data_IF_682244297900
#
_entry.id   IF_682244297900
#
_cell.length_a   1.000
_cell.length_b   1.000
_cell.length_c   1.000
_cell.angle_alpha   90.00
_cell.angle_beta   90.00
_cell.angle_gamma   90.00
#
_symmetry.space_group_name_H-M   'P 1'
#
loop_
_entity.id
_entity.type
_entity.pdbx_description
1 polymer ?
#
# COMPACT_ATOMS: atom_id res chain seq x y z
N UNK A 1 30.65 9.52 -68.80
CA UNK A 1 30.43 11.41 -68.78
C UNK A 1 29.11 11.74 -67.87
N UNK A 2 29.82 11.48 -66.78
CA UNK A 2 31.05 12.91 -65.94
C UNK A 2 29.75 13.69 -65.74
N UNK A 3 28.92 13.79 -64.48
CA UNK A 3 29.20 14.94 -63.13
C UNK A 3 28.45 14.36 -61.79
N UNK A 4 29.58 14.62 -60.33
CA UNK A 4 30.16 15.64 -60.03
C UNK A 4 28.69 16.71 -59.32
N UNK A 5 28.52 16.98 -57.98
CA UNK A 5 29.18 17.05 -56.95
C UNK A 5 27.93 17.16 -55.59
N UNK A 6 28.72 16.28 -54.42
CA UNK A 6 29.13 17.37 -53.37
C UNK A 6 28.19 18.43 -52.86
N UNK A 7 28.30 18.32 -51.29
CA UNK A 7 28.23 19.26 -50.38
C UNK A 7 26.83 19.50 -50.02
N UNK A 8 26.24 19.66 -48.66
CA UNK A 8 25.49 20.39 -48.29
C UNK A 8 25.69 19.98 -46.54
N UNK A 9 26.38 20.55 -45.80
CA UNK A 9 27.09 21.66 -44.71
C UNK A 9 26.08 21.10 -43.54
N UNK A 10 27.27 20.71 -42.41
CA UNK A 10 26.77 21.21 -41.36
C UNK A 10 26.21 22.83 -40.97
N UNK A 11 26.30 23.30 -40.20
CA UNK A 11 26.08 22.83 -38.70
C UNK A 11 24.97 23.52 -37.37
N UNK A 12 24.91 22.86 -36.51
CA UNK A 12 24.17 23.46 -35.67
C UNK A 12 24.68 24.30 -34.73
N UNK A 13 25.45 25.62 -35.02
CA UNK A 13 26.41 26.44 -34.47
C UNK A 13 25.26 27.92 -34.31
N UNK A 14 24.21 28.12 -33.91
CA UNK A 14 23.92 29.29 -34.17
C UNK A 14 22.34 29.40 -32.77
N UNK A 15 22.80 29.01 -31.99
CA UNK A 15 22.05 29.87 -30.44
C UNK A 15 22.81 29.80 -29.32
N UNK A 16 23.90 30.55 -29.36
CA UNK A 16 24.56 31.19 -28.34
C UNK A 16 24.71 32.68 -28.57
N UNK A 17 23.56 33.83 -28.63
CA UNK A 17 23.65 34.69 -28.69
C UNK A 17 21.93 35.60 -28.04
N UNK A 18 22.90 36.32 -27.43
CA UNK A 18 21.35 37.34 -26.92
C UNK A 18 20.67 37.51 -25.82
N UNK A 19 20.31 37.68 -24.88
CA UNK A 19 20.80 39.18 -24.05
C UNK A 19 20.35 39.27 -23.08
N UNK A 20 21.37 40.19 -22.41
CA UNK A 20 21.15 40.63 -21.06
C UNK A 20 19.70 41.82 -20.49
N UNK A 21 19.59 41.68 -19.75
CA UNK A 21 19.06 42.92 -18.69
C UNK A 21 18.85 43.06 -17.06
N UNK A 22 19.93 43.47 -16.17
CA UNK A 22 19.11 44.41 -14.85
C UNK A 22 18.89 43.70 -13.61
N UNK A 23 20.06 44.41 -13.04
CA UNK A 23 20.46 44.81 -11.95
C UNK A 23 20.45 44.25 -10.19
N UNK A 24 20.82 44.71 -9.01
CA UNK A 24 20.87 44.29 -8.09
C UNK A 24 19.97 45.47 -6.64
N UNK A 25 19.21 44.35 -5.55
CA UNK A 25 19.70 45.01 -4.69
C UNK A 25 18.94 44.32 -3.63
N UNK A 26 19.78 43.45 -2.52
CA UNK A 26 19.13 43.33 -0.80
C UNK A 26 18.97 44.36 -0.30
N UNK A 27 18.29 45.02 0.91
CA UNK A 27 18.49 43.77 1.67
C UNK A 27 17.38 44.02 2.97
N UNK A 28 17.25 43.19 3.53
CA UNK A 28 16.64 43.14 4.97
C UNK A 28 15.47 42.33 5.48
N UNK A 29 15.20 42.10 6.68
CA UNK A 29 14.43 41.49 7.59
C UNK A 29 13.14 40.18 7.50
N UNK A 30 13.16 39.47 8.73
CA UNK A 30 11.91 38.69 9.36
C UNK A 30 11.20 37.79 8.59
N UNK A 31 11.88 36.36 9.61
CA UNK A 31 10.80 35.74 10.16
C UNK A 31 10.21 34.86 9.17
N UNK A 32 10.68 33.83 8.34
CA UNK A 32 9.75 32.52 7.82
C UNK A 32 9.41 31.47 8.57
N UNK A 33 8.91 31.68 9.47
CA UNK A 33 8.10 29.92 10.36
C UNK A 33 8.10 29.14 9.39
N UNK A 34 8.97 28.12 9.87
CA UNK A 34 8.57 27.00 8.85
C UNK A 34 7.00 26.23 9.28
N UNK A 35 6.00 26.05 8.45
CA UNK A 35 4.93 25.01 8.75
C UNK A 35 5.41 23.64 8.37
N UNK A 36 6.06 23.03 9.79
CA UNK A 36 5.74 21.61 9.95
C UNK A 36 4.62 20.77 9.36
N UNK A 37 4.19 20.14 8.24
CA UNK A 37 3.27 19.39 8.38
C UNK A 37 2.55 18.50 8.86
N UNK A 38 1.92 19.88 9.52
CA UNK A 38 0.72 19.56 10.38
C UNK A 38 -0.49 18.34 9.94
N UNK A 39 -0.59 16.57 10.49
CA UNK A 39 -1.48 16.53 10.03
C UNK A 39 -2.83 16.97 10.27
N UNK A 40 -2.85 17.23 9.13
CA UNK A 40 -4.70 17.54 9.01
C UNK A 40 -5.38 16.15 9.37
N UNK A 41 -5.68 16.14 11.04
CA UNK A 41 -6.92 15.43 11.55
C UNK A 41 -8.53 15.71 10.59
N UNK A 42 -8.24 15.36 9.38
CA UNK A 42 -9.46 15.80 8.52
C UNK A 42 -10.43 15.06 9.66
N UNK A 43 -11.34 15.80 9.85
CA UNK A 43 -12.84 15.55 10.79
C UNK A 43 -13.09 14.18 10.67
N UNK A 44 -13.30 12.75 10.89
CA UNK A 44 -14.18 12.21 11.22
C UNK A 44 -15.56 12.27 10.58
N UNK A 45 -16.03 12.83 9.34
CA UNK A 45 -17.04 12.04 8.77
C UNK A 45 -17.20 10.53 8.42
N UNK A 46 -17.77 10.23 9.33
CA UNK A 46 -17.73 8.72 8.96
C UNK A 46 -18.80 8.26 7.75
N UNK A 47 -18.42 8.72 6.87
CA UNK A 47 -19.22 8.22 5.62
C UNK A 47 -19.11 6.55 5.70
N UNK A 48 -20.22 5.73 5.68
CA UNK A 48 -20.18 4.33 5.87
C UNK A 48 -19.77 3.91 4.04
N UNK A 49 -19.56 5.04 3.63
CA UNK A 49 -19.12 4.31 1.99
C UNK A 49 -17.86 5.02 1.60
N UNK A 50 -17.23 5.39 2.26
CA UNK A 50 -15.52 5.42 2.32
C UNK A 50 -14.79 4.21 2.40
N UNK A 51 -13.91 4.13 1.14
CA UNK A 51 -13.01 3.12 1.33
C UNK A 51 -12.62 3.05 2.94
N UNK A 52 -12.13 1.97 3.36
CA UNK A 52 -11.48 1.49 4.30
C UNK A 52 -10.11 1.99 4.41
N UNK A 53 -10.15 2.72 4.87
CA UNK A 53 -8.71 3.98 5.39
C UNK A 53 -7.44 3.15 5.51
N UNK A 54 -6.54 2.96 4.50
CA UNK A 54 -5.02 2.79 4.85
C UNK A 54 -4.54 2.57 6.23
N UNK A 55 -4.70 3.28 7.46
CA UNK A 55 -4.23 3.21 8.55
C UNK A 55 -5.08 2.31 9.49
N UNK A 56 -6.43 1.81 9.25
CA UNK A 56 -6.91 0.73 9.92
C UNK A 56 -6.58 -0.13 9.35
N UNK A 57 -6.71 -0.21 8.06
CA UNK A 57 -5.88 -1.77 7.49
C UNK A 57 -4.49 -1.95 8.60
N UNK A 58 -3.94 -1.45 8.02
CA UNK A 58 -2.85 -1.31 8.30
C UNK A 58 -2.90 -2.07 10.25
N UNK A 59 -3.43 -1.88 10.93
CA UNK A 59 -3.15 -1.96 12.03
C UNK A 59 -3.76 -3.78 12.40
N UNK A 60 -4.92 -3.50 11.38
CA UNK A 60 -5.53 -5.12 11.48
C UNK A 60 -4.55 -5.78 11.07
N UNK A 61 -3.92 -5.74 9.65
CA UNK A 61 -3.11 -6.52 9.09
C UNK A 61 -1.88 -6.83 10.08
N UNK A 62 -1.73 -6.04 10.63
CA UNK A 62 -0.17 -5.95 11.65
C UNK A 62 -0.74 -6.82 13.15
N UNK A 63 -1.91 -6.88 13.48
CA UNK A 63 -2.40 -7.49 14.38
C UNK A 63 -2.33 -9.19 14.01
N UNK A 64 -3.05 -8.98 12.67
CA UNK A 64 -3.29 -10.63 12.68
C UNK A 64 -1.97 -11.16 12.01
N UNK A 65 -1.23 -10.57 11.38
CA UNK A 65 0.08 -10.70 11.18
C UNK A 65 1.08 -11.44 12.00
N UNK A 66 0.83 -11.09 13.50
CA UNK A 66 1.67 -10.94 14.53
C UNK A 66 1.16 -12.65 14.98
N UNK A 67 -0.13 -13.06 14.89
CA UNK A 67 -0.50 -14.25 15.08
C UNK A 67 0.01 -15.44 14.23
N UNK A 68 0.10 -14.81 12.93
CA UNK A 68 0.23 -15.85 11.47
C UNK A 68 1.59 -16.45 11.69
N UNK A 69 1.20 -17.82 11.99
CA UNK A 69 2.90 -18.41 11.89
C UNK A 69 2.71 -19.28 10.30
N UNK A 70 3.35 -18.28 10.00
CA UNK A 70 3.69 -18.42 8.15
C UNK A 70 4.56 -19.99 8.30
N UNK A 71 4.24 -21.12 7.43
CA UNK A 71 4.69 -22.33 7.32
C UNK A 71 5.79 -22.48 6.57
N UNK A 72 7.20 -22.18 7.57
CA UNK A 72 8.47 -22.22 6.65
C UNK A 72 8.56 -23.38 5.78
N UNK A 73 8.73 -22.75 4.68
CA UNK A 73 8.64 -24.45 3.70
C UNK A 73 9.31 -23.88 1.89
N UNK A 74 8.71 -22.94 1.93
CA UNK A 74 8.91 -22.71 -0.35
C UNK A 74 9.56 -21.63 -0.49
N UNK A 75 10.51 -22.02 -1.18
CA UNK A 75 11.41 -20.61 -2.30
C UNK A 75 10.17 -19.95 -2.64
N UNK A 76 8.84 -20.44 -3.34
CA UNK A 76 7.63 -19.68 -3.15
C UNK A 76 6.57 -18.68 -2.58
N UNK A 77 6.76 -19.00 -1.37
CA UNK A 77 6.38 -18.20 -0.43
C UNK A 77 5.98 -16.57 -1.37
N UNK A 78 6.57 -15.99 -1.62
CA UNK A 78 6.93 -15.24 -2.39
C UNK A 78 5.37 -15.26 -3.14
N UNK A 79 5.19 -15.92 -4.09
CA UNK A 79 4.13 -15.43 -5.06
C UNK A 79 2.40 -15.66 -4.50
N UNK A 80 2.64 -15.91 -2.60
CA UNK A 80 1.00 -17.13 -2.28
C UNK A 80 0.73 -15.62 -1.99
N UNK A 81 -0.74 -16.21 -2.59
CA UNK A 81 -1.83 -14.98 -2.22
C UNK A 81 -2.92 -15.83 -1.74
N UNK A 82 -3.37 -15.56 -0.38
CA UNK A 82 -4.37 -16.35 -0.17
C UNK A 82 -5.28 -14.63 0.46
N UNK A 83 -6.74 -15.39 0.16
CA UNK A 83 -8.05 -13.93 0.22
C UNK A 83 -8.91 -14.76 0.81
N UNK A 84 -9.00 -14.05 2.30
CA UNK A 84 -10.02 -14.70 3.72
C UNK A 84 -11.10 -13.50 3.44
N UNK A 85 -12.14 -14.03 3.56
CA UNK A 85 -13.11 -13.64 3.35
C UNK A 85 -13.66 -12.92 5.05
N UNK A 86 -13.32 -12.16 5.62
CA UNK A 86 -14.15 -11.90 7.16
C UNK A 86 -14.52 -11.28 7.83
N UNK A 87 -15.84 -12.26 8.63
CA UNK A 87 -16.58 -11.50 9.36
C UNK A 87 -16.64 -11.05 10.82
N UNK A 88 -16.80 -9.67 10.92
CA UNK A 88 -17.10 -9.97 12.83
C UNK A 88 -17.99 -8.71 13.04
N UNK A 89 -17.91 -9.15 14.79
CA UNK A 89 -18.97 -8.34 15.20
C UNK A 89 -18.71 -6.90 15.75
N UNK A 90 -19.70 -6.05 16.33
CA UNK A 90 -19.29 -4.53 16.93
C UNK A 90 -18.06 -4.57 17.64
N UNK A 91 -18.21 -5.51 18.40
CA UNK A 91 -16.72 -5.72 19.51
C UNK A 91 -15.34 -6.33 19.24
N UNK A 92 -15.37 -6.43 17.74
CA UNK A 92 -14.38 -6.77 17.05
C UNK A 92 -13.93 -8.01 16.71
N UNK A 93 -15.17 -8.92 17.47
CA UNK A 93 -15.01 -10.59 17.80
C UNK A 93 -15.39 -11.24 16.27
N UNK A 94 -14.14 -12.05 15.30
CA UNK A 94 -14.75 -12.76 14.33
C UNK A 94 -15.44 -13.76 14.27
N UNK A 95 -16.55 -13.71 13.56
CA UNK A 95 -17.79 -14.70 13.77
C UNK A 95 -17.49 -15.44 12.54
N UNK A 96 -16.56 -15.08 11.37
CA UNK A 96 -16.86 -16.02 10.13
C UNK A 96 -15.31 -15.61 9.11
N UNK A 97 -14.56 -16.52 9.08
CA UNK A 97 -13.33 -16.75 8.39
C UNK A 97 -13.31 -17.41 7.54
N UNK A 98 -12.92 -17.51 6.00
CA UNK A 98 -13.61 -18.01 4.75
C UNK A 98 -12.68 -17.87 3.74
N UNK A 99 -12.00 -19.03 3.30
CA UNK A 99 -11.20 -18.88 2.20
C UNK A 99 -11.77 -18.59 0.81
N UNK A 100 -11.76 -17.27 -0.10
CA UNK A 100 -12.60 -17.38 -0.81
C UNK A 100 -11.91 -17.59 -2.29
N UNK A 101 -10.20 -17.50 -2.48
CA UNK A 101 -9.24 -18.00 -3.54
C UNK A 101 -8.71 -19.38 -3.61
N UNK A 102 -9.21 -20.24 -3.08
CA UNK A 102 -8.69 -21.39 -3.31
C UNK A 102 -8.59 -21.87 -4.47
N UNK A 103 -7.45 -22.61 -5.00
CA UNK A 103 -7.26 -22.73 -6.71
C UNK A 103 -8.19 -24.49 -6.56
N UNK A 104 -8.36 -24.96 -7.87
CA UNK A 104 -9.28 -25.95 -8.46
C UNK A 104 -7.62 -27.19 -7.71
N UNK A 105 -6.68 -27.16 -7.99
CA UNK A 105 -5.57 -27.51 -7.95
C UNK A 105 -4.82 -26.93 -6.77
N UNK A 106 -4.83 -27.22 -5.37
CA UNK A 106 -4.10 -26.78 -4.35
C UNK A 106 -2.61 -27.26 -3.78
N UNK A 107 -1.45 -26.74 -3.92
CA UNK A 107 -0.62 -27.65 -3.46
C UNK A 107 -0.69 -27.46 -2.07
N UNK A 108 -0.33 -28.66 -1.58
CA UNK A 108 0.21 -28.97 0.17
C UNK A 108 0.90 -27.72 1.02
N UNK A 109 1.52 -26.69 0.24
CA UNK A 109 2.17 -25.75 0.74
C UNK A 109 0.61 -24.45 1.32
N UNK A 110 0.02 -24.21 -0.24
CA UNK A 110 -1.20 -23.25 -0.35
C UNK A 110 -1.94 -23.59 0.68
N UNK A 111 -2.49 -24.86 0.84
CA UNK A 111 -3.87 -25.61 1.71
C UNK A 111 -2.82 -25.19 3.22
N UNK A 112 -1.88 -25.32 3.89
CA UNK A 112 -1.45 -25.48 4.99
C UNK A 112 -1.12 -23.61 5.46
N UNK A 113 -0.66 -22.83 3.92
CA UNK A 113 -0.67 -21.47 4.61
C UNK A 113 -1.91 -20.86 4.77
N UNK A 114 -2.91 -21.06 3.81
CA UNK A 114 -4.16 -21.01 3.79
C UNK A 114 -5.11 -21.18 5.03
N UNK A 115 -4.84 -22.79 5.89
CA UNK A 115 -5.41 -23.03 7.17
C UNK A 115 -4.59 -22.24 8.28
N UNK A 116 -3.09 -21.99 8.16
CA UNK A 116 -2.63 -21.09 8.91
C UNK A 116 -3.40 -19.82 9.27
N UNK A 117 -3.03 -18.89 7.84
CA UNK A 117 -3.97 -17.72 7.89
C UNK A 117 -6.00 -17.69 8.51
N UNK A 118 -6.54 -18.62 8.23
CA UNK A 118 -7.39 -18.54 8.67
C UNK A 118 -7.29 -18.86 10.24
N UNK A 119 -6.26 -19.80 10.56
CA UNK A 119 -6.14 -19.97 12.19
C UNK A 119 -5.58 -18.15 12.80
N UNK A 120 -4.95 -17.62 12.32
CA UNK A 120 -4.57 -16.53 12.53
C UNK A 120 -5.52 -15.36 12.75
N UNK A 121 -6.51 -15.11 11.72
CA UNK A 121 -7.32 -14.36 12.10
C UNK A 121 -8.36 -14.47 13.10
N UNK A 122 -8.63 -16.22 13.35
CA UNK A 122 -9.32 -16.35 14.32
C UNK A 122 -8.42 -15.98 15.89
N UNK A 123 -7.59 -16.46 15.75
CA UNK A 123 -6.64 -15.99 17.08
C UNK A 123 -6.06 -14.36 17.05
N UNK A 124 -6.72 -13.69 15.99
CA UNK A 124 -6.39 -12.00 16.57
C UNK A 124 -7.97 -11.24 16.45
N UNK A 125 -9.07 -12.77 17.19
CA UNK A 125 -10.22 -12.27 17.37
C UNK A 125 -9.69 -11.37 19.28
N UNK A 126 -10.29 -10.12 19.22
CA UNK A 126 -11.20 -9.51 18.90
C UNK A 126 -9.97 -8.81 17.94
N UNK A 127 -10.53 -8.37 17.04
CA UNK A 127 -9.52 -7.12 15.60
C UNK A 127 -9.84 -5.70 16.15
N UNK A 128 -8.65 -5.31 15.95
CA UNK A 128 -8.62 -3.45 16.41
C UNK A 128 -9.39 -2.82 15.54
N UNK A 129 -10.44 -3.04 15.67
CA UNK A 129 -11.98 -1.82 14.82
C UNK A 129 -12.36 -0.92 15.75
N UNK A 130 -11.96 0.12 14.81
CA UNK A 130 -12.31 1.40 15.51
C UNK A 130 -14.23 1.31 15.03
N UNK A 131 -14.84 1.92 16.16
CA UNK A 131 -16.09 1.36 16.30
C UNK A 131 -17.27 1.95 15.35
N UNK A 132 -16.83 3.71 15.13
CA UNK A 132 -16.57 4.44 14.32
C UNK A 132 -17.06 4.02 12.55
N UNK A 133 -15.79 2.56 11.88
CA UNK A 133 -16.24 2.50 10.62
C UNK A 133 -16.04 1.09 10.96
N UNK A 134 -17.11 0.08 11.85
CA UNK A 134 -17.57 -0.72 11.87
C UNK A 134 -18.50 -1.50 10.73
N UNK A 135 -19.14 -0.39 9.92
CA UNK A 135 -20.05 -0.78 8.87
C UNK A 135 -19.59 -1.52 7.74
N UNK A 136 -17.80 -0.38 7.97
CA UNK A 136 -16.66 -1.15 6.22
C UNK A 136 -16.02 -2.18 6.87
N UNK A 137 -15.68 -2.64 8.26
CA UNK A 137 -15.37 -3.93 8.34
C UNK A 137 -16.00 -5.12 8.93
N UNK A 138 -17.23 -4.91 9.04
CA UNK A 138 -18.21 -6.38 9.41
C UNK A 138 -18.37 -7.47 8.41
N UNK A 139 -17.71 -7.07 6.90
CA UNK A 139 -17.68 -8.17 6.03
C UNK A 139 -16.41 -7.48 5.14
N UNK A 140 -15.32 -7.95 5.25
CA UNK A 140 -14.32 -7.81 4.60
C UNK A 140 -13.53 -8.81 4.29
N UNK A 141 -12.34 -8.30 2.83
CA UNK A 141 -11.50 -9.33 2.06
C UNK A 141 -10.42 -8.83 2.87
N UNK A 142 -9.56 -9.73 3.65
CA UNK A 142 -8.34 -9.09 3.99
C UNK A 142 -7.10 -10.66 2.94
N UNK A 143 -6.55 -10.09 2.43
CA UNK A 143 -5.77 -11.03 1.06
C UNK A 143 -3.79 -10.70 2.19
N UNK A 144 -4.01 -11.98 2.48
CA UNK A 144 -2.56 -12.73 3.09
C UNK A 144 -1.29 -12.92 1.56
N UNK A 145 -0.32 -12.00 2.04
CA UNK A 145 0.38 -12.12 0.94
C UNK A 145 2.23 -12.07 2.39
N UNK A 146 2.83 -13.60 2.28
CA UNK A 146 4.17 -13.40 3.01
C UNK A 146 5.21 -12.42 2.99
N UNK A 147 5.41 -12.05 1.65
CA UNK A 147 6.09 -10.86 1.94
C UNK A 147 5.40 -9.09 2.36
N UNK A 148 4.33 -9.40 2.64
CA UNK A 148 3.55 -8.17 2.76
C UNK A 148 3.21 -8.50 4.20
N UNK A 149 3.51 -9.62 5.04
CA UNK A 149 3.36 -9.27 6.44
C UNK A 149 4.59 -9.82 6.82
N UNK A 150 5.95 -10.23 6.21
CA UNK A 150 6.86 -9.84 6.84
C UNK A 150 7.82 -8.85 7.25
N UNK A 151 7.89 -7.91 5.92
CA UNK A 151 8.12 -6.65 6.09
C UNK A 151 7.42 -5.85 7.34
N UNK A 152 6.38 -6.44 7.86
CA UNK A 152 6.01 -5.83 9.04
C UNK A 152 7.20 -5.67 10.85
N UNK A 153 7.64 -6.69 10.64
CA UNK A 153 8.05 -6.98 11.82
C UNK A 153 9.44 -6.02 12.34
#
# INVERSE_FOLDING_TARGET
MTSTEFSSYHPLDDLLKATDKAKPNTPSAEKGNQPKPQNVRGSDMHNPNAPISMTEMDRIRKHVSDRWNIPAGAKDAANLIIEIRVSVQPDGTVTDAQIINAPLMADSFWQAAADSARRAVRLASPLPIPRDKYDQFRDFVLTFNPKQMVQGR
#
